data_IF_615934571660
#
_entry.id   IF_615934571660
#
_cell.length_a   1.000
_cell.length_b   1.000
_cell.length_c   1.000
_cell.angle_alpha   90.00
_cell.angle_beta   90.00
_cell.angle_gamma   90.00
#
_symmetry.space_group_name_H-M   'P 1'
#
loop_
_entity.id
_entity.type
_entity.pdbx_description
1 polymer ?
#
# COMPACT_ATOMS: atom_id res chain seq x y z
N UNK A 1 21.89 -2.98 42.20
CA UNK A 1 20.09 -2.83 41.18
C UNK A 1 20.04 -1.26 40.42
N UNK A 2 20.18 -1.71 39.34
CA UNK A 2 20.65 -0.21 38.38
C UNK A 2 19.52 -0.65 37.54
N UNK A 3 17.88 0.47 38.16
CA UNK A 3 16.92 1.12 37.31
C UNK A 3 17.45 1.27 36.16
N UNK A 4 17.24 0.19 34.87
CA UNK A 4 16.84 0.84 33.35
C UNK A 4 15.99 1.19 33.32
N UNK A 5 16.45 3.21 33.42
CA UNK A 5 15.06 3.79 32.79
C UNK A 5 14.87 3.73 31.35
N UNK A 6 13.22 3.59 31.34
CA UNK A 6 13.19 3.58 30.07
C UNK A 6 12.73 4.74 29.54
N UNK A 7 13.30 5.54 28.31
CA UNK A 7 12.60 6.78 27.83
C UNK A 7 11.71 7.07 27.34
N UNK A 8 10.19 7.52 28.38
CA UNK A 8 9.46 7.83 28.12
C UNK A 8 9.82 9.23 27.31
N UNK A 9 9.36 9.45 25.72
CA UNK A 9 9.17 10.99 25.37
C UNK A 9 9.45 10.48 23.64
N UNK A 10 8.37 10.81 22.99
CA UNK A 10 7.89 10.88 21.08
C UNK A 10 9.38 11.95 20.64
N UNK A 11 10.30 11.46 20.78
CA UNK A 11 11.46 12.49 20.82
C UNK A 11 11.44 12.60 19.28
N UNK A 12 10.96 13.98 18.60
CA UNK A 12 11.19 14.50 17.26
C UNK A 12 12.76 14.36 16.55
N UNK A 13 12.89 13.48 15.93
CA UNK A 13 13.90 13.11 15.36
C UNK A 13 14.50 14.51 14.80
N UNK A 14 15.91 14.68 14.36
CA UNK A 14 16.41 15.47 14.14
C UNK A 14 16.41 15.47 12.04
N UNK A 15 17.05 17.40 12.25
CA UNK A 15 16.36 17.07 10.37
C UNK A 15 17.54 16.39 10.15
N UNK A 16 18.52 16.02 10.12
CA UNK A 16 19.26 15.20 9.24
C UNK A 16 18.72 13.60 9.02
N UNK A 17 18.84 13.54 10.26
CA UNK A 17 18.39 11.84 10.35
C UNK A 17 16.50 11.76 9.66
N UNK A 18 15.49 12.45 9.78
CA UNK A 18 14.59 13.01 8.97
C UNK A 18 14.96 12.29 7.55
N UNK A 19 15.80 13.47 7.14
CA UNK A 19 16.01 13.25 5.55
C UNK A 19 17.29 12.30 5.27
N UNK A 20 17.68 11.13 5.99
CA UNK A 20 18.05 9.83 5.76
C UNK A 20 17.06 8.90 5.37
N UNK A 21 16.29 8.66 7.20
CA UNK A 21 15.37 8.12 6.87
C UNK A 21 14.40 8.04 5.36
N UNK A 22 14.17 9.37 5.01
CA UNK A 22 12.84 9.70 3.98
C UNK A 22 13.99 9.33 2.93
N UNK A 23 14.94 9.68 2.07
CA UNK A 23 16.00 9.21 0.96
C UNK A 23 15.86 7.76 1.15
N UNK A 24 16.40 6.95 2.19
CA UNK A 24 16.12 5.69 2.47
C UNK A 24 14.65 5.11 1.90
N UNK A 25 13.60 5.67 2.13
CA UNK A 25 12.57 4.96 2.07
C UNK A 25 12.28 5.31 0.41
N UNK A 26 12.07 6.42 -0.03
CA UNK A 26 12.35 6.80 -1.42
C UNK A 26 12.65 6.62 -2.21
N UNK A 27 14.11 5.83 -2.00
CA UNK A 27 14.95 4.84 -2.56
C UNK A 27 14.14 3.55 -3.41
N UNK A 28 13.58 2.88 -1.88
CA UNK A 28 12.51 2.20 -2.29
C UNK A 28 11.23 1.75 -2.43
N UNK A 29 10.71 3.31 -2.20
CA UNK A 29 9.65 3.26 -3.09
C UNK A 29 9.94 3.82 -4.60
N UNK A 30 11.03 4.80 -5.26
CA UNK A 30 11.51 4.90 -6.70
C UNK A 30 12.30 3.74 -7.06
N UNK A 31 12.78 2.56 -6.37
CA UNK A 31 13.58 2.11 -7.46
C UNK A 31 13.13 1.02 -7.96
N UNK A 32 11.62 0.56 -8.43
CA UNK A 32 11.28 -0.31 -9.07
C UNK A 32 9.69 0.54 -9.82
N UNK A 33 9.91 1.81 -10.02
CA UNK A 33 9.41 2.57 -10.52
C UNK A 33 10.06 2.72 -12.30
N UNK A 34 10.82 2.00 -12.56
CA UNK A 34 11.94 2.30 -14.07
C UNK A 34 10.95 0.92 -14.74
N UNK A 35 10.74 -0.44 -14.27
CA UNK A 35 10.71 -1.64 -15.38
C UNK A 35 9.36 -1.35 -15.00
N UNK A 36 8.65 -1.22 -15.80
CA UNK A 36 7.21 -1.74 -16.81
C UNK A 36 7.03 -0.43 -17.52
N UNK A 37 7.37 -0.49 -18.64
CA UNK A 37 7.25 0.47 -19.37
C UNK A 37 5.70 0.12 -19.90
N UNK A 38 5.05 1.20 -19.78
CA UNK A 38 3.13 0.95 -20.32
C UNK A 38 2.52 1.51 -19.35
N UNK A 39 1.85 2.67 -19.02
CA UNK A 39 0.31 2.60 -18.67
C UNK A 39 0.71 4.59 -18.53
N UNK A 40 -0.09 5.14 -19.54
CA UNK A 40 -0.44 6.35 -19.49
C UNK A 40 0.21 7.56 -18.42
N UNK A 41 0.53 8.91 -19.36
CA UNK A 41 0.99 9.93 -18.23
C UNK A 41 -0.23 10.36 -17.75
N UNK A 42 -0.20 9.99 -16.05
CA UNK A 42 -0.75 11.66 -15.37
C UNK A 42 -0.23 12.65 -16.00
N UNK A 43 -1.27 13.55 -16.16
CA UNK A 43 -0.51 14.79 -16.86
C UNK A 43 -0.46 15.76 -15.84
N UNK A 44 -0.03 16.32 -14.75
CA UNK A 44 0.31 16.94 -13.96
C UNK A 44 0.68 18.36 -14.65
N UNK A 45 -0.08 18.86 -15.00
CA UNK A 45 0.07 20.64 -15.36
C UNK A 45 -0.78 21.48 -15.81
N UNK A 46 -1.31 22.18 -15.74
CA UNK A 46 -1.27 23.54 -15.50
C UNK A 46 -2.48 24.28 -14.93
N UNK A 47 -2.39 24.87 -13.72
CA UNK A 47 -3.53 26.40 -13.15
C UNK A 47 -3.22 27.26 -12.97
N UNK A 48 -3.08 28.37 -13.72
CA UNK A 48 -2.59 29.26 -13.21
C UNK A 48 -2.55 30.50 -11.97
N UNK A 49 -2.32 31.79 -11.14
CA UNK A 49 -2.39 32.14 -9.59
C UNK A 49 -3.48 33.17 -9.98
N UNK A 50 -4.53 32.91 -9.48
CA UNK A 50 -5.51 34.31 -9.11
C UNK A 50 -6.00 34.27 -7.70
N UNK A 51 -5.50 35.05 -7.15
CA UNK A 51 -5.90 35.85 -6.11
C UNK A 51 -7.05 35.57 -5.17
N UNK A 52 -6.31 35.89 -3.88
CA UNK A 52 -6.68 36.35 -2.23
C UNK A 52 -8.38 35.86 -1.82
N UNK A 53 -8.15 35.77 -0.11
CA UNK A 53 -9.31 35.01 -0.04
C UNK A 53 -8.97 33.57 1.18
N UNK A 54 -8.89 34.33 2.75
CA UNK A 54 -8.68 33.12 3.64
C UNK A 54 -9.82 32.30 3.57
N UNK A 55 -9.31 30.85 3.00
CA UNK A 55 -10.50 30.00 3.42
C UNK A 55 -9.34 28.85 3.61
N UNK A 56 -9.14 28.40 5.26
CA UNK A 56 -8.65 27.29 5.64
C UNK A 56 -8.36 26.00 4.71
N UNK A 57 -7.35 25.86 3.76
CA UNK A 57 -7.17 24.54 2.79
C UNK A 57 -7.07 23.47 3.75
N UNK A 58 -8.72 23.13 3.71
CA UNK A 58 -8.62 21.66 4.42
C UNK A 58 -8.25 20.84 2.58
N UNK A 59 -7.05 20.43 2.54
CA UNK A 59 -6.55 19.58 1.43
C UNK A 59 -7.66 18.71 1.14
N UNK A 60 -8.04 18.83 0.31
CA UNK A 60 -8.99 17.49 -0.61
C UNK A 60 -8.20 15.91 -0.13
N UNK A 61 -8.66 15.22 0.58
CA UNK A 61 -7.94 14.13 0.64
C UNK A 61 -8.45 13.29 -0.49
N UNK A 62 -7.93 12.92 -1.10
CA UNK A 62 -8.18 11.45 -1.98
C UNK A 62 -8.30 10.30 -1.86
N UNK A 63 -9.42 9.91 -1.50
CA UNK A 63 -9.87 8.41 -1.21
C UNK A 63 -9.62 8.15 -2.38
N UNK A 64 -9.03 6.68 -2.20
CA UNK A 64 -8.60 5.53 -3.10
C UNK A 64 -9.91 4.53 -3.68
N UNK A 65 -10.15 5.11 -4.72
CA UNK A 65 -12.13 4.64 -5.55
C UNK A 65 -11.49 3.36 -5.40
N UNK A 66 -12.30 2.44 -5.31
CA UNK A 66 -12.52 0.81 -5.78
C UNK A 66 -13.89 1.62 -7.32
N UNK A 67 -13.04 0.46 -8.11
CA UNK A 67 -13.34 0.71 -9.86
C UNK A 67 -13.57 -0.64 -10.03
N UNK A 68 -14.58 -0.87 -10.94
CA UNK A 68 -14.69 -2.29 -11.80
C UNK A 68 -13.00 -2.88 -12.45
N UNK A 69 -12.92 -1.67 -13.23
CA UNK A 69 -11.15 -2.21 -13.65
C UNK A 69 -9.94 -3.25 -12.48
N UNK A 70 -10.24 -2.60 -11.22
CA UNK A 70 -9.55 -3.89 -10.04
C UNK A 70 -10.24 -4.94 -10.10
N UNK A 71 -11.43 -5.35 -10.60
CA UNK A 71 -12.30 -7.17 -10.15
C UNK A 71 -11.41 -7.84 -10.73
N UNK A 72 -10.65 -8.68 -10.85
CA UNK A 72 -10.15 -9.91 -10.89
C UNK A 72 -11.19 -10.95 -11.58
N UNK A 73 -12.30 -11.03 -11.08
CA UNK A 73 -12.93 -11.75 -11.46
C UNK A 73 -13.24 -13.54 -10.73
N UNK A 74 -13.11 -13.10 -9.71
CA UNK A 74 -13.00 -14.24 -8.70
C UNK A 74 -13.77 -13.31 -7.54
N UNK A 75 -15.37 -13.61 -7.02
CA UNK A 75 -15.85 -13.16 -6.02
C UNK A 75 -15.37 -13.09 -4.79
N UNK A 76 -14.59 -14.07 -4.26
CA UNK A 76 -13.82 -13.93 -3.24
C UNK A 76 -12.53 -12.85 -3.65
N UNK A 77 -11.79 -13.46 -4.36
CA UNK A 77 -11.03 -12.03 -4.40
C UNK A 77 -11.37 -10.33 -4.22
N UNK A 78 -12.13 -10.53 -4.89
CA UNK A 78 -13.16 -8.95 -5.47
C UNK A 78 -13.27 -8.26 -3.80
N UNK A 79 -13.95 -9.18 -3.28
CA UNK A 79 -14.42 -8.86 -1.72
C UNK A 79 -13.50 -8.68 -0.86
N UNK A 80 -12.37 -9.33 -0.99
CA UNK A 80 -11.25 -9.21 -0.27
C UNK A 80 -10.51 -8.03 -0.86
N UNK A 81 -10.06 -8.12 -1.94
CA UNK A 81 -9.81 -6.52 -2.27
C UNK A 81 -10.76 -5.14 -1.68
N UNK A 82 -11.78 -4.74 -2.06
CA UNK A 82 -13.06 -3.76 -2.09
C UNK A 82 -12.84 -3.50 0.10
N UNK A 83 -12.68 -4.75 0.53
CA UNK A 83 -12.27 -4.24 2.44
C UNK A 83 -10.81 -3.80 2.20
N UNK A 84 -10.10 -4.28 1.33
CA UNK A 84 -8.40 -3.58 1.08
C UNK A 84 -8.38 -2.53 1.16
N UNK A 85 -9.20 -1.88 0.00
CA UNK A 85 -9.17 -0.87 -0.02
C UNK A 85 -9.89 0.50 0.73
N UNK A 86 -10.87 -0.02 1.56
CA UNK A 86 -11.71 0.31 2.43
C UNK A 86 -10.39 0.56 3.88
N UNK A 87 -9.71 -0.05 4.09
CA UNK A 87 -8.77 -0.06 4.99
C UNK A 87 -7.67 0.65 4.61
N UNK A 88 -7.34 0.59 3.50
CA UNK A 88 -6.45 1.67 2.85
C UNK A 88 -6.95 3.22 2.83
N UNK A 89 -8.05 3.45 2.58
CA UNK A 89 -9.03 4.65 2.87
C UNK A 89 -8.69 5.45 4.56
N UNK A 90 -9.09 4.00 5.63
CA UNK A 90 -9.12 4.25 6.65
C UNK A 90 -8.02 4.94 7.16
N UNK A 91 -6.77 4.09 6.67
CA UNK A 91 -5.42 4.30 7.24
C UNK A 91 -4.53 5.72 6.41
N UNK A 92 -5.08 6.10 5.38
CA UNK A 92 -4.71 7.27 4.64
C UNK A 92 -5.23 8.60 5.11
N UNK A 93 -6.96 8.29 5.45
CA UNK A 93 -7.49 9.52 6.06
C UNK A 93 -7.92 9.85 7.87
N UNK A 94 -6.20 8.81 7.73
CA UNK A 94 -6.30 9.57 9.61
C UNK A 94 -5.67 10.47 9.68
N UNK A 95 -6.04 11.52 10.78
CA UNK A 95 -5.61 12.77 10.64
C UNK A 95 -4.48 13.00 11.87
N UNK A 96 -4.57 12.30 12.82
CA UNK A 96 -3.74 12.25 13.57
C UNK A 96 -2.71 11.24 13.56
N UNK A 97 -0.99 11.51 14.69
CA UNK A 97 -0.28 9.70 14.40
C UNK A 97 -1.04 8.99 14.87
N UNK A 98 -1.24 9.25 15.99
CA UNK A 98 -1.85 7.60 16.90
C UNK A 98 -2.91 6.51 15.91
N UNK A 99 -3.90 7.56 15.64
CA UNK A 99 -4.78 7.36 14.79
C UNK A 99 -4.32 6.67 13.51
N UNK A 100 -3.33 7.50 12.22
CA UNK A 100 -2.41 6.85 11.54
C UNK A 100 -1.89 5.22 11.78
N UNK A 101 -1.27 5.29 13.07
CA UNK A 101 -0.46 4.51 13.30
C UNK A 101 -1.31 2.93 13.73
N UNK A 102 -2.30 3.55 14.07
CA UNK A 102 -3.80 2.63 14.58
C UNK A 102 -3.85 1.67 13.35
N UNK A 103 -4.28 2.91 12.58
CA UNK A 103 -5.09 2.26 11.22
C UNK A 103 -4.50 1.41 9.85
N UNK A 104 -3.31 2.26 10.51
CA UNK A 104 -2.26 1.29 9.39
C UNK A 104 -1.71 0.18 10.06
N UNK A 105 -1.62 -0.19 10.97
CA UNK A 105 -1.58 -1.77 11.58
C UNK A 105 -2.66 -2.70 11.25
N UNK A 106 -3.79 -2.15 11.25
CA UNK A 106 -4.88 -2.52 11.03
C UNK A 106 -4.77 -3.01 9.38
N UNK A 107 -4.40 -2.40 8.48
CA UNK A 107 -4.33 -2.22 7.24
C UNK A 107 -3.02 -3.22 7.18
N UNK A 108 -2.36 -3.26 7.47
CA UNK A 108 -0.89 -4.15 7.36
C UNK A 108 -1.17 -5.64 7.57
N UNK A 109 -1.98 -5.55 9.34
CA UNK A 109 -3.13 -7.13 9.33
C UNK A 109 -3.56 -7.70 8.11
N UNK A 110 -4.66 -7.11 8.18
CA UNK A 110 -5.44 -7.31 6.66
C UNK A 110 -4.70 -7.85 5.37
N UNK A 111 -3.81 -7.19 5.00
CA UNK A 111 -2.99 -7.35 3.98
C UNK A 111 -2.61 -8.19 4.18
N UNK A 112 -1.44 -8.62 5.10
CA UNK A 112 -0.93 -10.08 5.78
C UNK A 112 -2.04 -11.17 5.22
N UNK A 113 -3.24 -11.21 5.99
CA UNK A 113 -4.62 -11.84 5.98
C UNK A 113 -4.54 -12.27 4.86
N UNK A 114 -4.80 -11.71 3.47
CA UNK A 114 -5.46 -11.11 2.26
C UNK A 114 -4.54 -11.68 1.36
N UNK A 115 -3.46 -12.25 1.51
CA UNK A 115 -2.03 -12.61 0.49
C UNK A 115 -1.74 -14.57 1.72
N UNK A 116 -2.10 -14.45 2.26
CA UNK A 116 -2.58 -16.21 3.24
C UNK A 116 -3.39 -16.56 2.80
N UNK A 117 -4.61 -16.12 2.30
CA UNK A 117 -5.70 -16.54 1.80
C UNK A 117 -4.97 -16.85 0.08
N UNK A 118 -4.37 -15.73 -0.56
CA UNK A 118 -4.23 -16.09 -1.73
C UNK A 118 -2.78 -17.20 -2.37
N UNK A 119 -2.31 -17.44 -1.01
CA UNK A 119 -1.18 -18.38 -1.05
C UNK A 119 -1.49 -19.70 -0.81
N UNK A 120 -2.98 -20.10 -0.19
CA UNK A 120 -3.35 -21.32 0.16
C UNK A 120 -3.65 -21.46 -1.29
N UNK A 121 -4.31 -20.51 -1.67
CA UNK A 121 -5.02 -20.91 -3.19
C UNK A 121 -4.19 -21.49 -3.97
N UNK A 122 -3.13 -20.47 -4.39
CA UNK A 122 -1.84 -21.00 -5.13
C UNK A 122 -1.68 -21.75 -5.44
N UNK A 123 -0.92 -22.12 -3.77
CA UNK A 123 -0.61 -23.67 -3.26
C UNK A 123 -1.53 -24.58 -4.10
N UNK A 124 -2.81 -24.67 -3.68
CA UNK A 124 -4.20 -25.69 -3.90
C UNK A 124 -4.21 -25.72 -5.22
N UNK A 125 -4.17 -24.87 -6.12
CA UNK A 125 -3.76 -25.03 -7.75
C UNK A 125 -2.94 -24.99 -8.21
N UNK A 126 -1.80 -25.45 -7.66
CA UNK A 126 -0.79 -25.63 -8.28
C UNK A 126 0.14 -24.17 -9.06
N UNK A 127 -0.20 -22.83 -8.99
CA UNK A 127 -0.16 -21.75 -9.85
C UNK A 127 1.31 -21.63 -10.01
N UNK A 128 2.07 -21.77 -11.57
CA UNK A 128 3.25 -22.17 -11.43
C UNK A 128 4.10 -20.98 -10.72
N UNK A 129 3.83 -19.26 -11.01
CA UNK A 129 4.57 -18.36 -10.56
C UNK A 129 4.25 -18.13 -9.16
N UNK A 130 3.60 -19.50 -8.39
CA UNK A 130 3.98 -19.20 -6.62
C UNK A 130 4.80 -18.39 -6.16
N UNK A 131 6.05 -19.05 -6.53
CA UNK A 131 7.25 -18.88 -5.55
C UNK A 131 7.45 -17.05 -5.86
N UNK A 132 7.12 -16.30 -6.87
CA UNK A 132 7.37 -15.14 -7.76
C UNK A 132 6.56 -14.49 -7.04
N UNK A 133 5.32 -14.94 -6.39
CA UNK A 133 4.10 -13.97 -6.49
C UNK A 133 4.23 -13.46 -4.66
N UNK A 134 4.82 -14.52 -4.18
CA UNK A 134 4.77 -14.87 -2.45
C UNK A 134 6.66 -13.97 -2.04
N UNK A 135 7.54 -13.89 -3.08
CA UNK A 135 8.41 -12.78 -3.05
C UNK A 135 7.70 -11.40 -3.29
N UNK A 136 6.61 -11.36 -4.06
CA UNK A 136 6.27 -9.98 -4.06
C UNK A 136 5.40 -9.44 -2.96
N UNK A 137 4.85 -10.37 -2.13
CA UNK A 137 4.15 -9.71 -1.04
C UNK A 137 5.24 -10.13 0.16
N UNK A 138 5.87 -10.51 0.24
CA UNK A 138 7.30 -10.58 1.72
C UNK A 138 7.78 -8.91 0.88
N UNK A 139 7.56 -8.64 0.12
CA UNK A 139 8.51 -7.16 -0.34
C UNK A 139 7.40 -6.14 0.47
N UNK A 140 6.22 -6.09 -0.58
CA UNK A 140 5.25 -5.50 0.17
C UNK A 140 4.85 -5.06 1.37
N UNK A 141 5.15 -6.42 2.43
CA UNK A 141 4.99 -6.00 3.35
C UNK A 141 5.50 -5.55 4.22
N UNK A 142 7.09 -6.01 3.70
CA UNK A 142 8.64 -5.02 4.20
C UNK A 142 8.20 -3.70 3.78
N UNK A 143 7.66 -3.25 2.85
CA UNK A 143 7.51 -2.07 2.78
C UNK A 143 6.73 -1.52 3.34
N UNK A 144 5.62 -1.61 3.87
CA UNK A 144 4.28 -1.30 4.62
C UNK A 144 5.08 -1.57 6.27
N UNK A 145 5.48 -2.73 6.29
CA UNK A 145 6.00 -2.62 7.89
C UNK A 145 6.92 -0.97 7.94
N UNK A 146 8.38 -0.91 6.94
CA UNK A 146 9.01 0.43 6.87
C UNK A 146 8.37 1.57 7.84
N UNK A 147 7.08 1.50 6.93
CA UNK A 147 6.52 3.14 6.71
C UNK A 147 5.81 3.22 7.86
N UNK A 148 5.25 2.04 8.54
CA UNK A 148 4.60 1.86 9.63
C UNK A 148 5.99 2.68 10.71
N UNK A 149 6.32 1.94 10.59
CA UNK A 149 8.06 2.44 11.93
C UNK A 149 8.24 4.23 11.75
N UNK A 150 7.53 4.88 10.57
CA UNK A 150 7.73 6.50 10.40
C UNK A 150 6.50 7.16 9.87
N UNK A 151 5.41 6.20 10.24
CA UNK A 151 4.10 7.90 10.19
C UNK A 151 3.86 8.27 11.25
N UNK A 152 3.45 9.62 10.48
CA UNK A 152 3.65 10.32 11.44
C UNK A 152 4.48 11.05 12.08
N UNK A 153 5.74 10.56 11.99
CA UNK A 153 7.51 11.75 12.03
C UNK A 153 7.37 12.83 11.10
N UNK A 154 6.69 13.10 10.24
CA UNK A 154 7.33 14.24 9.18
C UNK A 154 8.85 13.42 8.23
N UNK A 155 8.26 12.25 8.08
CA UNK A 155 9.44 11.77 7.19
C UNK A 155 8.91 11.36 5.75
N UNK A 156 7.73 10.83 5.69
CA UNK A 156 6.75 11.25 4.72
C UNK A 156 5.96 12.45 4.74
N UNK A 157 5.29 12.70 3.60
CA UNK A 157 4.44 13.35 3.01
C UNK A 157 3.43 12.81 2.77
N UNK A 158 2.34 13.15 3.55
CA UNK A 158 0.76 12.81 3.08
C UNK A 158 0.80 12.00 1.51
N UNK A 159 1.10 12.70 0.74
CA UNK A 159 1.07 12.60 -1.07
C UNK A 159 1.73 11.27 -1.04
N UNK A 160 2.94 11.06 -0.43
CA UNK A 160 3.71 10.30 -0.39
C UNK A 160 3.34 8.97 -0.23
N UNK A 161 2.54 9.12 1.10
CA UNK A 161 1.99 7.83 1.19
C UNK A 161 1.11 7.08 0.77
N UNK A 162 -0.13 8.43 0.33
CA UNK A 162 -0.85 8.49 -0.67
C UNK A 162 -0.80 7.29 -2.16
N UNK A 163 0.44 7.90 -2.48
CA UNK A 163 0.81 7.45 -3.78
C UNK A 163 1.48 6.05 -3.45
N UNK A 164 2.50 5.87 -2.23
CA UNK A 164 2.95 4.75 -2.13
C UNK A 164 1.99 3.37 -1.98
N UNK A 165 0.75 3.64 -1.00
CA UNK A 165 -0.77 2.69 -0.70
C UNK A 165 -1.24 2.48 -2.26
N UNK A 166 -1.62 3.53 -2.73
CA UNK A 166 -2.51 3.72 -4.10
C UNK A 166 -1.39 2.65 -5.43
N UNK A 167 -0.17 3.03 -5.65
CA UNK A 167 0.31 1.90 -6.31
C UNK A 167 0.15 1.08 -5.96
N UNK A 168 0.44 0.41 -4.89
CA UNK A 168 0.81 -0.91 -4.66
C UNK A 168 -0.36 -1.90 -4.55
N UNK A 169 -1.67 -0.99 -4.33
CA UNK A 169 -2.71 -1.82 -4.11
C UNK A 169 -2.82 -2.24 -5.93
N UNK A 170 -2.64 -1.37 -6.72
CA UNK A 170 -3.41 -0.96 -8.06
C UNK A 170 -2.32 -1.92 -8.78
N UNK A 171 -1.07 -1.94 -8.81
CA UNK A 171 0.07 -2.86 -9.23
C UNK A 171 0.25 -4.02 -9.38
N UNK A 172 0.17 -4.40 -7.63
CA UNK A 172 -0.39 -5.64 -7.24
C UNK A 172 -1.66 -6.52 -7.89
N UNK A 173 -3.05 -6.24 -7.97
CA UNK A 173 -3.96 -6.53 -8.36
C UNK A 173 -4.32 -6.63 -10.34
N UNK A 174 -3.30 -5.40 -11.03
CA UNK A 174 -2.58 -5.98 -12.01
C UNK A 174 -1.86 -6.74 -12.80
N UNK A 175 -0.42 -7.26 -11.91
CA UNK A 175 0.22 -7.63 -12.38
C UNK A 175 0.65 -9.31 -11.97
N UNK A 176 -0.22 -8.83 -10.65
CA UNK A 176 0.10 -10.81 -10.03
C UNK A 176 -1.08 -11.17 -9.70
N UNK A 177 -2.31 -10.72 -9.22
CA UNK A 177 -3.35 -11.53 -8.52
C UNK A 177 -4.47 -11.82 -10.17
N UNK A 178 -4.33 -10.96 -11.33
CA UNK A 178 -5.50 -10.92 -12.12
C UNK A 178 -4.44 -12.12 -12.83
N UNK A 179 -3.61 -12.26 -13.40
CA UNK A 179 -2.99 -13.27 -14.05
C UNK A 179 -3.47 -14.13 -13.07
N UNK A 180 -3.27 -14.41 -12.01
CA UNK A 180 -3.34 -15.48 -11.08
C UNK A 180 -5.44 -15.92 -10.83
N UNK A 181 -5.53 -14.74 -10.65
CA UNK A 181 -7.14 -15.38 -10.81
C UNK A 181 -7.65 -15.76 -12.32
N UNK A 182 -7.01 -15.70 -13.71
CA UNK A 182 -7.25 -15.99 -14.92
C UNK A 182 -6.90 -17.32 -15.00
N UNK A 183 -5.83 -17.59 -14.22
CA UNK A 183 -5.33 -19.20 -14.05
C UNK A 183 -6.47 -19.81 -13.59
N UNK A 184 -6.42 -19.65 -11.67
CA UNK A 184 -7.83 -20.14 -11.54
C UNK A 184 -9.23 -20.63 -11.86
N UNK A 185 -9.41 -19.64 -12.63
CA UNK A 185 -10.83 -19.73 -13.60
C UNK A 185 -10.51 -21.20 -14.81
N UNK A 186 -9.32 -21.16 -15.15
CA UNK A 186 -9.18 -21.71 -16.30
C UNK A 186 -8.72 -23.12 -15.72
N UNK A 187 -8.29 -23.36 -14.77
CA UNK A 187 -8.09 -24.82 -14.15
C UNK A 187 -9.01 -25.30 -13.16
N UNK A 188 -9.58 -24.36 -12.64
CA UNK A 188 -11.10 -24.53 -11.79
C UNK A 188 -12.49 -25.07 -12.54
N UNK A 189 -11.94 -24.65 -13.72
CA UNK A 189 -13.32 -25.94 -14.64
C UNK A 189 -12.81 -26.91 -15.07
N UNK A 190 -11.56 -27.28 -14.71
CA UNK A 190 -10.92 -28.94 -15.21
C UNK A 190 -11.53 -29.59 -13.49
N UNK A 191 -11.95 -30.37 -12.96
CA UNK A 191 -12.06 -31.12 -11.73
C UNK A 191 -10.69 -32.39 -12.33
N UNK A 192 -9.53 -32.07 -11.50
CA UNK A 192 -8.97 -33.83 -11.78
C UNK A 192 -9.86 -35.12 -11.96
N UNK A 193 -9.20 -35.54 -13.10
CA UNK A 193 -10.52 -36.72 -12.67
C UNK A 193 -9.36 -37.97 -12.02
#
# INVERSE_FOLDING_TARGET
>A
MTKRMVPRDGGALLGAERRHLRNTLLVFVALRYQSAALLMPVNLSQRGPDEDGAKSTQEIRMALDWKDTHMVGDCTMDAEHQEWFQLANQFLMAGERQSMHASGKVFSQYTKHHFVNEEALMHKTQFPYTATHIKEHERLVSNLDKILDVVGMDVLSQAELEDFVALSLAKHIANYDRPFAVYVRRNGAVAPA
#
